data_IF_696740095439
#
_entry.id   IF_696740095439
#
_cell.length_a   1.000
_cell.length_b   1.000
_cell.length_c   1.000
_cell.angle_alpha   90.00
_cell.angle_beta   90.00
_cell.angle_gamma   90.00
#
_symmetry.space_group_name_H-M   'P 1'
#
loop_
_entity.id
_entity.type
_entity.pdbx_description
1 polymer ?
#
# COMPACT_ATOMS: atom_id res chain seq x y z
N UNK A 1 -13.11 -10.56 -0.41
CA UNK A 1 -13.05 -9.50 -0.60
C UNK A 1 -11.37 -9.16 -1.21
N UNK A 2 -11.70 -8.04 -2.17
CA UNK A 2 -10.82 -7.83 -3.22
C UNK A 2 -9.35 -7.65 -2.60
N UNK A 3 -9.70 -6.73 -1.40
CA UNK A 3 -8.22 -6.60 -0.74
C UNK A 3 -7.16 -8.05 -0.69
N UNK A 4 -7.96 -9.39 -0.72
CA UNK A 4 -7.28 -10.22 -0.57
C UNK A 4 -7.48 -11.59 -1.70
N UNK A 5 -7.43 -10.72 -3.18
CA UNK A 5 -7.48 -11.60 -4.34
C UNK A 5 -6.01 -11.26 -4.66
N UNK A 6 -5.35 -12.48 -4.38
CA UNK A 6 -4.54 -12.65 -5.29
C UNK A 6 -4.00 -12.70 -6.89
N UNK A 7 -5.33 -13.59 -7.65
CA UNK A 7 -5.10 -13.50 -8.83
C UNK A 7 -5.50 -12.29 -9.81
N UNK A 8 -6.11 -11.72 -8.92
CA UNK A 8 -6.90 -10.51 -9.64
C UNK A 8 -5.81 -8.72 -9.54
N UNK A 9 -5.14 -8.95 -8.23
CA UNK A 9 -4.00 -8.46 -8.07
C UNK A 9 -3.13 -8.43 -8.55
N UNK A 10 -2.19 -9.52 -8.19
CA UNK A 10 -1.21 -10.00 -8.80
C UNK A 10 -1.12 -10.98 -10.42
N UNK A 11 -2.01 -11.61 -10.42
CA UNK A 11 -2.38 -12.69 -11.88
C UNK A 11 -2.37 -11.66 -12.62
N UNK A 12 -3.18 -10.99 -12.60
CA UNK A 12 -4.30 -9.98 -13.60
C UNK A 12 -3.38 -8.71 -13.63
N UNK A 13 -3.30 -7.93 -12.90
CA UNK A 13 -2.98 -6.34 -13.19
C UNK A 13 -1.80 -6.24 -12.99
N UNK A 14 -0.81 -7.01 -11.98
CA UNK A 14 0.41 -6.97 -12.44
C UNK A 14 0.64 -8.03 -13.21
N UNK A 15 0.83 -9.00 -13.61
CA UNK A 15 1.32 -10.02 -14.33
C UNK A 15 0.63 -10.11 -15.65
N UNK A 16 -0.65 -9.93 -16.18
CA UNK A 16 -1.40 -9.72 -17.41
C UNK A 16 -1.25 -8.22 -18.12
N UNK A 17 -1.82 -7.81 -17.01
CA UNK A 17 -1.43 -5.92 -17.67
C UNK A 17 -0.38 -5.44 -17.72
N UNK A 18 0.57 -6.01 -16.85
CA UNK A 18 1.69 -5.34 -16.53
C UNK A 18 2.20 -4.41 -15.68
N UNK A 19 1.10 -3.89 -14.91
CA UNK A 19 1.14 -2.95 -13.88
C UNK A 19 2.71 -2.22 -13.54
N UNK A 20 2.83 -0.93 -13.38
CA UNK A 20 4.46 -0.58 -12.98
C UNK A 20 4.50 0.04 -11.89
N UNK A 21 3.43 0.37 -11.74
CA UNK A 21 2.67 1.63 -10.44
C UNK A 21 2.97 0.76 -9.03
N UNK A 22 2.45 1.01 -7.86
CA UNK A 22 2.33 0.62 -6.83
C UNK A 22 0.76 0.49 -6.63
N UNK A 23 0.43 -0.32 -5.87
CA UNK A 23 -0.90 -0.22 -5.87
C UNK A 23 -1.28 -0.29 -4.41
N UNK A 24 -2.29 0.80 -3.84
CA UNK A 24 -2.91 0.73 -2.78
C UNK A 24 -4.08 0.56 -1.57
N UNK A 25 -4.11 0.34 -0.98
CA UNK A 25 -5.71 -0.56 -0.51
C UNK A 25 -6.34 1.10 -0.11
N UNK A 26 -7.62 0.76 -0.17
CA UNK A 26 -8.69 2.02 0.34
C UNK A 26 -8.56 1.96 2.04
N UNK A 27 -9.46 2.99 2.79
CA UNK A 27 -9.22 3.30 3.94
C UNK A 27 -9.62 2.65 4.91
N UNK A 28 -9.22 1.83 5.89
CA UNK A 28 -9.33 0.72 7.14
C UNK A 28 -9.66 -0.45 6.11
N UNK A 29 -9.29 -0.62 4.11
CA UNK A 29 -9.65 -1.67 3.98
C UNK A 29 -9.26 -3.11 4.05
N UNK A 30 -7.72 -3.33 5.09
CA UNK A 30 -7.47 -4.23 5.79
C UNK A 30 -8.02 -4.93 7.12
N UNK A 31 -8.72 -4.24 7.82
CA UNK A 31 -9.79 -4.44 8.57
C UNK A 31 -11.04 -5.14 8.40
N UNK A 32 -11.52 -4.77 7.33
CA UNK A 32 -12.66 -4.93 6.41
C UNK A 32 -12.54 -6.58 5.98
N UNK A 33 -11.50 -7.26 5.70
CA UNK A 33 -10.95 -8.38 5.61
C UNK A 33 -11.92 -9.33 6.30
N UNK A 34 -11.78 -9.22 7.26
CA UNK A 34 -12.68 -9.88 8.27
C UNK A 34 -14.11 -9.92 8.58
N UNK A 35 -15.15 -10.80 9.71
CA UNK A 35 -15.90 -9.87 9.98
C UNK A 35 -16.32 -10.59 11.18
N UNK A 36 -16.84 -9.66 12.67
CA UNK A 36 -16.71 -8.35 11.88
C UNK A 36 -15.42 -7.87 11.84
N UNK A 37 -15.05 -6.30 11.47
CA UNK A 37 -14.19 -5.90 11.03
C UNK A 37 -12.97 -5.87 12.28
N UNK A 38 -11.84 -5.65 12.22
CA UNK A 38 -10.51 -6.49 12.99
C UNK A 38 -10.35 -7.58 13.68
N UNK A 39 -11.78 -8.52 13.25
CA UNK A 39 -11.13 -9.39 13.92
C UNK A 39 -10.13 -10.87 14.12
N UNK A 40 -9.27 -10.07 13.28
CA UNK A 40 -8.02 -10.79 12.89
C UNK A 40 -7.47 -10.09 12.18
N UNK A 41 -6.48 -9.01 12.66
CA UNK A 41 -5.83 -7.99 11.92
C UNK A 41 -4.39 -8.83 11.14
N UNK A 42 -3.87 -9.37 11.88
CA UNK A 42 -2.79 -10.46 11.63
C UNK A 42 -3.05 -11.05 10.52
N UNK A 43 -4.02 -11.26 10.54
CA UNK A 43 -4.48 -12.83 8.95
C UNK A 43 -4.87 -11.23 7.93
N UNK A 44 -5.25 -10.60 8.15
CA UNK A 44 -5.71 -9.20 7.45
C UNK A 44 -4.01 -8.90 6.64
N UNK A 45 -3.48 -8.42 7.45
CA UNK A 45 -2.24 -8.13 6.56
C UNK A 45 -1.55 -8.99 6.01
N UNK A 46 -1.67 -10.43 6.74
CA UNK A 46 -0.87 -10.78 5.96
C UNK A 46 -1.62 -11.47 4.37
N UNK A 47 -2.97 -11.75 4.30
CA UNK A 47 -3.98 -11.90 2.97
C UNK A 47 -3.91 -10.88 2.29
N UNK A 48 -3.34 -9.48 2.45
CA UNK A 48 -3.55 -8.37 2.28
C UNK A 48 -2.18 -8.16 1.36
N UNK A 49 -0.76 -8.57 1.74
CA UNK A 49 0.57 -8.48 1.55
C UNK A 49 0.82 -9.07 0.51
N UNK A 50 0.59 -10.28 1.20
CA UNK A 50 0.39 -11.78 -0.36
C UNK A 50 -0.50 -11.69 -1.42
N UNK A 51 -1.35 -11.48 -1.33
CA UNK A 51 -2.05 -10.91 -2.54
C UNK A 51 -1.56 -9.64 -3.45
N UNK A 52 -1.03 -8.91 -3.01
CA UNK A 52 0.44 -7.84 -3.54
C UNK A 52 -0.05 -6.66 -3.88
N UNK A 53 -0.44 -6.03 -2.86
CA UNK A 53 -0.87 -4.95 -2.10
C UNK A 53 0.70 -4.33 -2.02
N UNK A 54 0.50 -2.72 -2.64
CA UNK A 54 2.00 -2.57 -2.03
C UNK A 54 2.04 -1.57 -1.15
N UNK A 55 1.00 -0.24 -0.65
CA UNK A 55 0.88 0.52 0.02
C UNK A 55 -0.32 0.28 0.73
N UNK A 56 -0.40 0.54 2.45
CA UNK A 56 -1.67 0.42 3.19
C UNK A 56 -2.33 1.29 3.69
N UNK A 57 -3.48 1.96 3.55
CA UNK A 57 -4.41 3.27 3.90
C UNK A 57 -4.65 2.51 5.20
N UNK A 58 -3.47 3.17 6.36
CA UNK A 58 -3.71 2.84 7.56
C UNK A 58 -3.97 4.18 7.91
N UNK A 59 -5.12 4.79 8.46
CA UNK A 59 -5.69 6.03 9.03
C UNK A 59 -5.48 6.60 10.51
N UNK A 60 -4.86 5.25 11.14
CA UNK A 60 -4.95 5.85 12.29
C UNK A 60 -3.85 5.00 13.24
N UNK A 61 -3.77 3.59 13.26
CA UNK A 61 -3.08 2.72 13.72
C UNK A 61 -2.07 2.39 13.69
N UNK A 62 -1.39 3.11 12.76
CA UNK A 62 -0.21 2.78 11.68
C UNK A 62 1.29 1.68 12.92
N UNK A 63 1.18 1.82 14.09
CA UNK A 63 2.26 0.83 15.07
C UNK A 63 1.98 -0.49 14.81
N UNK A 64 0.40 -0.60 14.94
CA UNK A 64 0.28 -2.22 14.66
C UNK A 64 0.28 -2.41 13.48
N UNK A 65 0.26 -1.89 12.53
CA UNK A 65 0.11 -2.57 11.07
C UNK A 65 1.77 -2.60 10.94
N UNK A 66 2.79 -1.56 11.44
CA UNK A 66 4.39 -1.71 10.97
C UNK A 66 4.91 -3.15 12.13
N UNK A 67 4.21 -3.18 13.36
CA UNK A 67 4.69 -4.49 14.43
C UNK A 67 3.82 -5.89 13.86
N UNK A 68 3.00 -5.61 13.80
CA UNK A 68 2.73 -7.31 12.75
C UNK A 68 3.03 -7.71 11.06
N UNK A 69 3.37 -6.46 10.51
CA UNK A 69 3.89 -6.67 9.18
C UNK A 69 5.36 -7.07 9.66
N UNK A 70 6.21 -6.36 10.04
CA UNK A 70 7.41 -6.53 10.56
C UNK A 70 7.50 -8.48 11.15
N UNK A 71 6.83 -8.40 12.12
CA UNK A 71 6.72 -9.87 12.94
C UNK A 71 6.52 -11.14 11.56
N UNK A 72 5.19 -10.68 10.76
CA UNK A 72 5.42 -11.43 10.08
C UNK A 72 6.26 -12.04 8.42
N UNK A 73 7.26 -10.74 8.43
CA UNK A 73 8.44 -11.17 7.53
C UNK A 73 9.36 -11.92 8.51
N UNK A 74 9.99 -11.36 9.82
CA UNK A 74 10.99 -11.89 10.67
C UNK A 74 10.33 -13.55 10.95
N UNK A 75 9.24 -13.92 10.92
CA UNK A 75 9.25 -15.22 11.01
C UNK A 75 8.85 -15.90 9.72
N UNK A 76 9.18 -15.25 8.49
CA UNK A 76 9.18 -16.15 6.96
C UNK A 76 7.68 -16.37 6.90
N UNK A 77 6.60 -15.24 6.95
CA UNK A 77 4.98 -15.87 6.81
C UNK A 77 5.05 -14.58 5.46
N UNK A 78 5.85 -13.52 5.46
CA UNK A 78 6.01 -12.85 4.00
C UNK A 78 7.24 -12.97 3.99
N UNK A 79 8.05 -13.30 2.62
CA UNK A 79 8.91 -13.19 2.16
C UNK A 79 9.43 -11.96 1.89
N UNK A 80 10.65 -11.20 2.16
CA UNK A 80 11.69 -10.54 1.95
C UNK A 80 11.28 -9.57 0.29
N UNK A 81 11.58 -10.38 -0.85
CA UNK A 81 10.77 -10.30 -2.17
C UNK A 81 9.44 -9.64 -2.16
N UNK A 82 8.74 -10.23 -1.50
CA UNK A 82 7.63 -9.05 -1.41
C UNK A 82 7.47 -7.99 -0.87
N UNK A 83 8.57 -7.62 0.43
CA UNK A 83 8.37 -6.56 0.54
C UNK A 83 9.65 -5.65 -0.41
N UNK A 84 10.31 -6.13 -0.93
CA UNK A 84 10.74 -5.67 -2.12
C UNK A 84 10.65 -5.50 -3.50
N UNK A 85 9.50 -5.66 -3.72
CA UNK A 85 8.55 -5.65 -4.95
C UNK A 85 8.02 -4.30 -4.59
N UNK A 86 6.94 -4.22 -3.41
CA UNK A 86 6.58 -3.35 -3.04
C UNK A 86 6.55 -1.69 -2.71
N UNK A 87 7.90 -2.00 -2.34
CA UNK A 87 8.65 -1.19 -1.98
C UNK A 87 9.66 -0.49 -3.34
N UNK A 88 10.02 -1.03 -4.55
CA UNK A 88 10.08 -0.38 -6.06
C UNK A 88 9.17 0.05 -6.49
N UNK A 89 8.31 -0.44 -6.33
CA UNK A 89 7.04 0.26 -7.19
C UNK A 89 6.60 1.34 -6.39
N UNK A 90 6.64 1.67 -5.00
CA UNK A 90 6.94 3.08 -4.47
C UNK A 90 7.89 4.19 -4.81
N UNK A 91 8.87 3.49 -4.67
CA UNK A 91 10.33 4.01 -4.95
C UNK A 91 9.94 4.51 -6.71
N UNK A 92 9.81 3.55 -7.14
CA UNK A 92 10.01 4.33 -8.77
C UNK A 92 9.00 5.12 -9.37
N UNK A 93 7.47 5.12 -8.79
CA UNK A 93 6.41 6.21 -8.66
C UNK A 93 7.19 7.28 -8.03
N UNK A 94 7.48 7.76 -6.77
CA UNK A 94 8.14 8.85 -5.97
C UNK A 94 9.26 9.36 -6.94
N UNK A 95 10.39 8.56 -7.60
CA UNK A 95 11.45 9.79 -8.81
C UNK A 95 10.92 9.38 -10.07
N UNK A 96 9.95 8.90 -10.64
CA UNK A 96 9.30 8.96 -11.89
C UNK A 96 8.29 10.76 -11.82
N UNK A 97 7.77 10.92 -11.10
CA UNK A 97 7.03 11.98 -10.34
C UNK A 97 7.88 13.43 -9.88
N UNK A 98 9.57 12.96 -10.07
CA UNK A 98 10.78 14.70 -9.38
C UNK A 98 10.06 14.20 -7.88
N UNK A 99 9.76 13.47 -7.09
CA UNK A 99 9.14 14.00 -5.43
C UNK A 99 10.68 14.01 -5.17
N UNK A 100 11.40 13.36 -5.06
CA UNK A 100 12.91 13.44 -4.99
C UNK A 100 13.20 14.95 -5.03
N UNK A 101 13.42 15.07 -6.20
CA UNK A 101 14.14 16.48 -7.00
C UNK A 101 13.15 17.63 -6.29
N UNK A 102 11.94 17.65 -6.15
CA UNK A 102 10.63 18.59 -5.88
C UNK A 102 9.67 18.16 -4.69
N UNK A 103 10.40 18.16 -3.35
CA UNK A 103 9.63 17.55 -2.33
C UNK A 103 8.84 18.54 -1.77
N UNK A 104 8.98 19.72 -2.05
CA UNK A 104 8.01 21.14 -1.45
C UNK A 104 7.00 21.70 -2.44
N UNK A 105 5.77 22.14 -2.01
CA UNK A 105 4.82 22.64 -3.18
C UNK A 105 5.68 24.15 -3.36
N UNK A 106 5.36 24.36 -4.23
CA UNK A 106 5.44 25.52 -5.34
C UNK A 106 4.66 26.50 -3.83
N UNK A 107 5.60 27.34 -3.54
CA UNK A 107 4.70 28.78 -2.59
C UNK A 107 4.14 29.93 -3.42
N UNK A 108 4.75 29.72 -4.63
CA UNK A 108 4.32 30.77 -5.73
C UNK A 108 2.65 30.53 -6.19
N UNK A 109 2.49 29.33 -5.72
CA UNK A 109 1.12 29.41 -5.91
C UNK A 109 0.03 29.45 -4.87
N UNK A 110 0.45 29.79 -3.53
CA UNK A 110 -0.65 30.09 -2.09
C UNK A 110 -1.30 30.56 -2.51
N UNK A 111 -1.76 31.39 -3.35
CA UNK A 111 -2.93 32.22 -3.78
C UNK A 111 -3.91 31.47 -4.48
N UNK A 112 -3.49 30.61 -5.18
CA UNK A 112 -4.45 29.95 -6.24
C UNK A 112 -5.02 28.80 -4.74
N UNK A 113 -5.10 28.24 -3.57
CA UNK A 113 -5.40 27.55 -2.49
C UNK A 113 -6.49 27.77 -1.91
N UNK A 114 -7.60 27.23 -2.82
CA UNK A 114 -9.04 27.41 -2.01
C UNK A 114 -9.56 29.05 -3.14
N UNK A 115 -8.90 29.43 -4.14
CA UNK A 115 -9.39 30.17 -4.83
C UNK A 115 -11.07 30.13 -5.42
N UNK A 116 -11.79 30.67 -5.31
CA UNK A 116 -13.04 30.65 -5.95
C UNK A 116 -13.22 31.06 -7.26
N UNK A 117 -12.37 31.51 -7.71
CA UNK A 117 -12.11 31.78 -9.19
C UNK A 117 -12.36 30.52 -10.08
#
# INVERSE_FOLDING_TARGET
KMHANHDLVTGFLKNTLQFKGFLISDWEALDRITTPPHANYTYSVLAAIQAGLDMVMVPHNYTEFIDILTNLVKKNYIRMERIDDAVERILRVKFIMGLFENPLPDLSLVNQLGNQA
#
